data_IF_732317876388
#
_entry.id   IF_732317876388
#
_cell.length_a   1.000
_cell.length_b   1.000
_cell.length_c   1.000
_cell.angle_alpha   90.00
_cell.angle_beta   90.00
_cell.angle_gamma   90.00
#
_symmetry.space_group_name_H-M   'P 1'
#
loop_
_entity.id
_entity.type
_entity.pdbx_description
1 polymer ?
#
# COMPACT_ATOMS: atom_id res chain seq x y z
N UNK A 1 -79.32 -2.70 59.58
CA UNK A 1 -78.61 -1.89 58.72
C UNK A 1 -77.71 -0.78 59.04
N UNK A 2 -76.59 -1.54 58.73
CA UNK A 2 -75.02 -0.44 59.39
C UNK A 2 -74.12 0.19 57.44
N UNK A 3 -73.93 1.21 58.07
CA UNK A 3 -73.09 1.73 56.41
C UNK A 3 -71.89 2.46 57.56
N UNK A 4 -70.84 2.21 56.98
CA UNK A 4 -69.63 2.83 56.89
C UNK A 4 -68.30 2.26 57.66
N UNK A 5 -67.75 1.95 56.48
CA UNK A 5 -65.36 1.98 56.44
C UNK A 5 -65.33 1.15 55.35
N UNK A 6 -64.70 1.35 54.24
CA UNK A 6 -63.80 3.08 54.22
C UNK A 6 -62.54 2.35 55.37
N UNK A 7 -61.73 1.73 54.73
CA UNK A 7 -60.32 1.98 54.52
C UNK A 7 -59.78 0.58 53.70
N UNK A 8 -58.48 0.88 53.07
CA UNK A 8 -57.66 -0.51 52.08
C UNK A 8 -58.08 -0.67 50.91
N UNK A 9 -58.22 0.14 49.83
CA UNK A 9 -58.11 -0.01 48.33
C UNK A 9 -57.00 0.79 48.01
N UNK A 10 -55.54 0.33 48.63
CA UNK A 10 -54.13 0.93 47.81
C UNK A 10 -53.22 -0.03 48.15
N UNK A 11 -53.08 -1.41 47.17
CA UNK A 11 -52.24 -2.12 47.29
C UNK A 11 -52.48 -2.96 46.20
N UNK A 12 -52.32 -3.10 44.52
CA UNK A 12 -51.94 -4.03 43.81
C UNK A 12 -52.09 -3.15 42.79
N UNK A 13 -50.88 -2.38 42.19
CA UNK A 13 -50.68 -1.49 41.09
C UNK A 13 -49.16 -2.04 40.60
N UNK A 14 -49.38 -2.91 39.51
CA UNK A 14 -48.18 -2.82 39.00
C UNK A 14 -46.69 -2.68 38.94
N UNK A 15 -45.92 -4.13 39.94
CA UNK A 15 -44.55 -4.02 38.97
C UNK A 15 -44.54 -3.47 38.30
N UNK A 16 -43.85 -2.63 37.66
CA UNK A 16 -43.05 -1.95 36.22
C UNK A 16 -41.73 -2.72 36.14
N UNK A 17 -41.75 -3.67 35.13
CA UNK A 17 -40.79 -4.51 35.01
C UNK A 17 -39.85 -3.10 34.13
N UNK A 18 -38.84 -2.59 35.04
CA UNK A 18 -37.65 -1.69 34.25
C UNK A 18 -36.92 -2.75 33.90
N UNK A 19 -37.00 -3.63 32.74
CA UNK A 19 -35.98 -3.91 31.94
C UNK A 19 -35.77 -3.11 30.99
N UNK A 20 -34.39 -2.25 32.04
CA UNK A 20 -33.67 -1.63 31.18
C UNK A 20 -32.99 -2.17 29.92
N UNK A 21 -33.46 -2.03 29.39
CA UNK A 21 -32.36 -1.95 27.91
C UNK A 21 -31.01 -0.94 27.69
N UNK A 22 -30.09 -1.53 28.11
CA UNK A 22 -28.89 -1.27 27.65
C UNK A 22 -28.84 -1.51 26.29
N UNK A 23 -28.87 -0.24 25.66
CA UNK A 23 -28.36 -0.59 23.80
C UNK A 23 -26.85 -0.79 24.17
N UNK A 24 -26.53 -1.80 24.49
CA UNK A 24 -25.56 -2.55 24.24
C UNK A 24 -25.35 -2.87 22.67
N UNK A 25 -25.23 -2.13 21.71
CA UNK A 25 -25.31 -2.80 20.44
C UNK A 25 -23.94 -1.89 20.05
N UNK A 26 -22.64 -3.22 19.89
CA UNK A 26 -21.11 -2.33 19.81
C UNK A 26 -21.25 -1.08 18.77
N UNK A 27 -21.41 0.14 18.83
CA UNK A 27 -20.89 1.15 18.06
C UNK A 27 -19.80 0.40 17.17
N UNK A 28 -20.57 -0.31 15.82
CA UNK A 28 -19.60 -0.67 15.00
C UNK A 28 -18.95 0.64 13.98
N UNK A 29 -17.98 1.21 14.45
CA UNK A 29 -17.30 2.07 13.68
C UNK A 29 -16.79 1.27 12.32
N UNK A 30 -17.68 0.58 11.98
CA UNK A 30 -16.82 -0.02 9.83
C UNK A 30 -16.58 1.90 9.94
N UNK A 31 -15.04 1.38 10.10
CA UNK A 31 -14.11 2.66 9.37
C UNK A 31 -14.60 2.89 7.83
N UNK A 32 -15.07 3.84 7.91
CA UNK A 32 -15.95 4.02 6.33
C UNK A 32 -14.50 4.45 5.52
N UNK A 33 -14.42 4.07 4.86
CA UNK A 33 -12.79 4.17 3.63
C UNK A 33 -14.31 5.09 2.65
N UNK A 34 -13.80 6.30 2.37
CA UNK A 34 -14.49 6.69 0.94
C UNK A 34 -13.66 7.09 -0.51
N UNK A 35 -13.76 6.21 -1.73
CA UNK A 35 -12.66 6.49 -3.00
C UNK A 35 -11.93 8.18 -2.84
N UNK A 36 -10.47 7.92 -3.06
CA UNK A 36 -9.96 9.29 -3.16
C UNK A 36 -8.93 9.48 -4.29
N UNK A 37 -9.18 10.49 -4.78
CA UNK A 37 -8.46 10.66 -6.31
C UNK A 37 -7.33 11.47 -5.61
N UNK A 38 -7.36 12.10 -4.09
CA UNK A 38 -5.83 12.49 -4.05
C UNK A 38 -4.88 11.36 -2.95
N UNK A 39 -5.80 10.67 -2.58
CA UNK A 39 -4.87 9.32 -2.41
C UNK A 39 -3.87 8.31 -3.45
N UNK A 40 -5.22 8.23 -4.38
CA UNK A 40 -4.67 8.13 -5.82
C UNK A 40 -3.64 8.60 -6.35
N UNK A 41 -3.47 9.81 -6.62
CA UNK A 41 -2.62 10.98 -6.89
C UNK A 41 -1.04 10.62 -5.84
N UNK A 42 -1.53 10.77 -4.82
CA UNK A 42 0.04 10.53 -3.69
C UNK A 42 0.09 9.49 -3.84
N UNK A 43 -0.37 8.13 -4.00
CA UNK A 43 0.40 7.04 -3.97
C UNK A 43 0.99 6.64 -5.14
N UNK A 44 0.32 7.14 -6.37
CA UNK A 44 1.57 7.13 -7.72
C UNK A 44 2.75 7.84 -7.68
N UNK A 45 2.56 8.90 -6.55
CA UNK A 45 3.63 9.95 -6.45
C UNK A 45 4.76 9.10 -5.55
N UNK A 46 4.47 8.41 -4.65
CA UNK A 46 5.29 7.52 -4.15
C UNK A 46 5.88 6.45 -4.38
N UNK A 47 4.97 6.28 -5.60
CA UNK A 47 6.24 4.61 -6.70
C UNK A 47 6.55 5.08 -7.59
N UNK A 48 6.56 6.36 -7.94
CA UNK A 48 7.46 7.68 -8.75
C UNK A 48 8.79 7.53 -7.98
N UNK A 49 8.55 7.47 -6.65
CA UNK A 49 10.34 8.22 -6.18
C UNK A 49 10.77 6.77 -5.03
N UNK A 50 10.09 5.60 -5.17
CA UNK A 50 10.45 4.03 -5.32
C UNK A 50 11.57 3.88 -5.92
N UNK A 51 11.15 3.91 -7.16
CA UNK A 51 12.04 3.90 -8.20
C UNK A 51 13.02 4.70 -8.56
N UNK A 52 13.41 6.02 -7.37
CA UNK A 52 14.24 7.04 -7.53
C UNK A 52 15.34 6.80 -6.87
N UNK A 53 15.18 6.65 -6.02
CA UNK A 53 15.39 6.71 -4.27
C UNK A 53 16.77 6.11 -4.19
N UNK A 54 17.58 5.72 -5.42
CA UNK A 54 19.16 5.50 -4.78
C UNK A 54 20.17 5.91 -6.11
N UNK A 55 19.32 7.21 -6.83
CA UNK A 55 20.02 7.59 -7.93
C UNK A 55 21.02 9.22 -6.98
N UNK A 56 20.63 9.82 -6.43
CA UNK A 56 20.50 11.05 -6.08
C UNK A 56 21.42 11.32 -4.43
N UNK A 57 20.95 10.46 -3.62
CA UNK A 57 21.00 10.78 -2.32
C UNK A 57 20.21 11.44 -1.72
N UNK A 58 19.02 12.02 -2.20
CA UNK A 58 18.11 12.58 -1.66
C UNK A 58 17.31 12.08 -1.21
N UNK A 59 17.50 11.22 -0.30
CA UNK A 59 16.48 9.83 0.58
C UNK A 59 15.85 10.73 1.46
N UNK A 60 15.35 12.11 1.54
CA UNK A 60 14.54 13.04 2.01
C UNK A 60 13.85 13.82 1.83
N UNK A 61 13.24 13.42 0.29
CA UNK A 61 12.38 14.53 -0.50
C UNK A 61 11.03 13.68 -1.36
N UNK A 62 10.92 12.85 -1.19
CA UNK A 62 10.21 11.95 -1.48
C UNK A 62 8.80 12.16 -2.23
N UNK A 63 8.06 13.00 -0.92
CA UNK A 63 6.82 13.59 -0.70
C UNK A 63 6.61 14.59 0.16
N UNK A 64 6.47 16.27 -0.52
CA UNK A 64 6.18 17.69 0.69
C UNK A 64 5.38 16.96 2.11
N UNK A 65 4.67 15.87 2.16
CA UNK A 65 4.60 15.63 3.73
C UNK A 65 4.48 13.91 3.85
N UNK A 66 4.26 13.56 5.43
CA UNK A 66 4.48 12.25 5.39
C UNK A 66 2.69 11.97 6.23
N UNK A 67 2.35 10.91 5.64
CA UNK A 67 1.40 10.18 6.43
C UNK A 67 1.96 10.18 8.23
N UNK A 68 1.14 10.20 9.18
CA UNK A 68 1.00 10.20 10.56
C UNK A 68 0.08 8.93 10.76
N UNK A 69 0.96 7.41 10.96
CA UNK A 69 0.21 6.51 10.89
C UNK A 69 0.10 6.39 12.41
N UNK A 70 -1.00 5.33 12.63
CA UNK A 70 -2.20 4.76 11.84
C UNK A 70 -2.89 5.60 10.95
N UNK A 71 -2.69 4.64 9.43
CA UNK A 71 -4.04 5.15 8.35
C UNK A 71 -4.80 3.92 8.32
N UNK A 72 -5.96 4.60 8.03
CA UNK A 72 -7.03 3.07 7.23
C UNK A 72 -7.47 3.47 6.01
N UNK A 73 -6.98 2.37 5.32
CA UNK A 73 -7.38 2.33 3.52
C UNK A 73 -8.34 1.27 3.44
N UNK A 74 -8.83 1.68 2.36
CA UNK A 74 -9.56 0.14 1.32
C UNK A 74 -9.14 -0.18 -0.07
N UNK A 75 -8.73 -1.42 -0.46
CA UNK A 75 -9.06 -1.79 -1.58
C UNK A 75 -9.87 -1.74 -2.38
N UNK A 76 -10.11 -1.45 -3.90
CA UNK A 76 -10.79 -1.58 -4.89
C UNK A 76 -12.33 -2.06 -4.52
N UNK A 77 -12.35 -3.59 -4.12
CA UNK A 77 -13.00 -4.55 -3.45
C UNK A 77 -13.84 -3.80 -2.44
N UNK A 78 -14.21 -2.94 -1.62
CA UNK A 78 -14.14 -2.52 -0.46
C UNK A 78 -13.70 -2.89 0.94
N UNK A 79 -12.43 -3.73 1.09
CA UNK A 79 -11.73 -4.43 1.67
C UNK A 79 -10.79 -3.57 2.54
N UNK A 80 -11.11 -3.08 3.72
CA UNK A 80 -10.61 -2.35 4.25
C UNK A 80 -9.15 -3.16 5.44
N UNK A 81 -8.35 -2.04 5.39
CA UNK A 81 -7.19 -2.30 5.94
C UNK A 81 -6.41 -1.09 6.99
N UNK A 82 -5.50 -1.42 7.98
CA UNK A 82 -5.05 -0.71 8.60
C UNK A 82 -3.01 -0.43 8.57
N UNK A 83 -2.84 0.49 7.83
CA UNK A 83 -1.42 0.60 7.76
C UNK A 83 -1.00 1.10 8.50
N UNK A 84 0.40 0.56 9.23
CA UNK A 84 0.74 1.02 10.71
C UNK A 84 2.09 1.58 10.54
N UNK A 85 2.76 1.70 9.13
CA UNK A 85 4.35 2.06 8.32
C UNK A 85 4.29 2.63 7.40
N UNK A 86 5.13 3.49 7.15
CA UNK A 86 5.73 3.86 5.65
C UNK A 86 6.25 2.51 4.58
N UNK A 87 6.98 1.81 5.19
CA UNK A 87 7.17 0.41 4.70
C UNK A 87 6.07 -0.55 4.98
N UNK A 88 4.73 -0.60 5.65
CA UNK A 88 3.53 -1.41 5.09
C UNK A 88 3.04 -0.76 4.32
N UNK A 89 3.08 0.82 3.84
CA UNK A 89 2.45 1.12 2.54
C UNK A 89 3.12 1.05 1.56
N UNK A 90 4.24 0.65 1.16
CA UNK A 90 5.01 0.39 0.52
C UNK A 90 4.75 -0.72 -0.05
N UNK A 91 5.01 -1.98 0.75
CA UNK A 91 4.41 -3.66 0.26
C UNK A 91 3.17 -3.68 -0.17
N UNK A 92 2.12 -2.91 0.22
CA UNK A 92 0.73 -2.71 -0.29
C UNK A 92 1.12 -2.06 -1.68
N UNK A 93 1.66 -1.36 -2.22
CA UNK A 93 1.82 -0.72 -3.29
C UNK A 93 2.65 -1.78 -4.36
N UNK A 94 3.40 -2.18 -3.64
CA UNK A 94 4.09 -3.40 -4.63
C UNK A 94 3.56 -4.13 -4.90
N UNK A 95 2.21 -4.18 -4.38
CA UNK A 95 1.17 -5.62 -4.32
C UNK A 95 -0.02 -5.42 -5.54
N UNK A 96 -0.31 -4.21 -5.48
CA UNK A 96 -1.08 -3.72 -6.34
C UNK A 96 -1.01 -4.50 -8.31
N UNK A 97 -2.35 -4.53 -8.31
CA UNK A 97 -2.35 -5.21 -9.88
C UNK A 97 -3.96 -4.22 -10.18
N UNK A 98 -4.02 -4.68 -11.35
CA UNK A 98 -5.18 -4.70 -12.43
C UNK A 98 -6.15 -4.65 -11.80
N UNK A 99 -6.81 -5.34 -10.96
CA UNK A 99 -7.70 -6.08 -10.29
C UNK A 99 -7.64 -6.05 -8.70
N UNK A 100 -6.41 -5.40 -7.97
CA UNK A 100 -6.72 -5.36 -6.71
C UNK A 100 -5.45 -4.24 -6.58
N UNK A 101 -6.40 -3.03 -6.15
CA UNK A 101 -4.98 -1.67 -5.68
C UNK A 101 -5.82 -0.98 -4.10
N UNK A 102 -5.33 -0.06 -3.81
CA UNK A 102 -6.01 1.02 -2.92
C UNK A 102 -6.73 1.86 -3.61
N UNK A 103 -7.83 2.43 -3.02
CA UNK A 103 -8.68 3.22 -3.33
C UNK A 103 -9.04 3.98 -2.47
N UNK A 104 -9.77 3.78 -1.48
CA UNK A 104 -10.11 4.67 -0.43
C UNK A 104 -9.58 4.59 0.80
N UNK A 105 -9.68 5.86 1.46
CA UNK A 105 -8.67 6.15 2.60
C UNK A 105 -10.15 6.90 4.00
N UNK A 106 -9.80 6.57 5.17
CA UNK A 106 -10.64 6.88 6.17
C UNK A 106 -10.30 8.33 6.63
N UNK A 107 -11.43 9.23 6.47
CA UNK A 107 -11.29 10.24 7.02
C UNK A 107 -11.59 10.46 8.51
N UNK A 108 -11.34 11.69 9.24
CA UNK A 108 -10.33 12.37 8.78
C UNK A 108 -8.83 11.27 9.37
N UNK A 109 -7.65 11.77 8.99
CA UNK A 109 -6.10 11.41 9.07
C UNK A 109 -5.55 12.37 8.98
N UNK A 110 -3.75 12.46 9.83
CA UNK A 110 -3.43 13.14 9.80
C UNK A 110 -2.25 13.03 9.05
N UNK A 111 -1.78 13.98 8.30
CA UNK A 111 -0.13 14.22 7.90
C UNK A 111 0.86 15.00 8.51
N UNK A 112 2.29 14.94 8.55
CA UNK A 112 3.21 15.38 8.89
C UNK A 112 4.03 16.68 7.41
N UNK A 113 4.06 17.79 7.63
CA UNK A 113 4.62 18.41 7.04
C UNK A 113 5.98 18.92 8.35
N UNK A 114 7.29 18.64 7.75
CA UNK A 114 8.28 19.34 8.41
C UNK A 114 8.41 18.75 9.92
N UNK A 115 7.69 19.67 10.85
CA UNK A 115 7.47 19.48 11.93
C UNK A 115 5.60 19.64 12.84
N UNK A 116 4.97 19.89 11.72
CA UNK A 116 3.57 20.40 12.18
C UNK A 116 2.77 19.25 11.65
N UNK A 117 2.01 18.52 12.44
CA UNK A 117 1.61 17.97 12.35
C UNK A 117 0.08 18.39 11.64
N UNK A 118 -0.93 18.28 10.34
CA UNK A 118 -2.01 18.59 10.09
C UNK A 118 -2.77 17.85 9.95
N UNK A 119 -4.52 17.64 10.24
CA UNK A 119 -5.39 16.72 10.08
C UNK A 119 -6.11 17.44 8.96
N UNK A 120 -6.47 16.02 7.96
CA UNK A 120 -6.85 16.09 6.53
C UNK A 120 -8.40 15.53 7.43
N UNK A 121 -9.51 16.44 7.16
CA UNK A 121 -10.98 16.14 7.27
C UNK A 121 -11.76 15.58 6.32
N UNK A 122 -11.31 15.87 4.84
CA UNK A 122 -12.14 15.82 4.25
C UNK A 122 -11.33 15.49 2.51
N UNK A 123 -11.86 15.05 1.40
CA UNK A 123 -11.01 14.70 0.48
C UNK A 123 -10.80 16.59 -0.52
N UNK A 124 -11.51 17.47 -0.16
CA UNK A 124 -10.88 18.68 -0.46
C UNK A 124 -9.82 19.70 0.18
N UNK A 125 -9.68 18.91 1.58
CA UNK A 125 -8.30 19.49 1.96
C UNK A 125 -7.26 18.42 1.54
N UNK A 126 -7.57 17.18 1.30
CA UNK A 126 -6.73 16.01 0.66
C UNK A 126 -6.13 16.91 -0.48
N UNK A 127 -6.80 16.85 -1.69
CA UNK A 127 -7.01 17.41 -2.44
C UNK A 127 -5.70 19.52 -2.48
N UNK A 128 -6.01 19.87 -1.74
CA UNK A 128 -5.54 21.18 -1.69
C UNK A 128 -4.07 20.78 -1.49
N UNK A 129 -4.04 20.21 -0.27
CA UNK A 129 -2.49 19.50 -0.24
C UNK A 129 -1.72 19.20 -1.15
N UNK A 130 -1.98 18.07 -1.85
CA UNK A 130 -1.95 17.61 -2.43
C UNK A 130 -1.46 18.83 -4.25
N UNK A 131 -1.95 19.29 -4.36
CA UNK A 131 -1.45 20.84 -5.14
C UNK A 131 -0.56 21.03 -4.26
N UNK A 132 -1.13 21.97 -3.05
CA UNK A 132 0.72 22.78 -2.37
C UNK A 132 1.70 21.72 -2.31
N UNK A 133 2.01 20.87 -2.45
CA UNK A 133 3.31 20.04 -2.80
C UNK A 133 3.23 20.37 -4.61
N UNK A 134 2.66 20.43 -5.44
CA UNK A 134 3.05 20.13 -6.50
C UNK A 134 2.82 18.86 -7.16
N UNK A 135 2.10 18.53 -6.93
CA UNK A 135 1.90 16.62 -7.27
C UNK A 135 1.26 16.59 -8.60
N UNK A 136 1.96 16.22 -9.65
CA UNK A 136 1.21 16.37 -10.89
C UNK A 136 -0.17 15.40 -10.52
N UNK A 137 -1.34 16.49 -10.73
CA UNK A 137 -3.04 16.14 -10.87
C UNK A 137 -3.31 15.87 -12.60
N UNK A 138 -4.63 15.27 -12.30
CA UNK A 138 -5.33 14.94 -13.89
C UNK A 138 -5.34 15.86 -14.95
N UNK A 139 -5.81 17.28 -14.20
CA UNK A 139 -5.39 18.87 -14.79
C UNK A 139 -3.98 19.43 -15.57
N UNK A 140 -2.96 18.69 -15.03
CA UNK A 140 -1.32 18.60 -15.64
C UNK A 140 -1.06 17.91 -16.60
N UNK A 141 -1.52 16.93 -16.33
CA UNK A 141 -1.45 15.39 -17.17
C UNK A 141 -2.41 15.26 -18.54
N UNK A 142 -3.62 15.95 -18.81
CA UNK A 142 -4.40 15.89 -19.98
C UNK A 142 -3.89 16.57 -20.98
N UNK A 143 -2.59 17.58 -20.74
CA UNK A 143 -2.20 17.97 -21.91
C UNK A 143 -0.95 17.28 -22.48
N UNK A 144 -0.62 16.46 -21.47
CA UNK A 144 0.79 15.21 -22.09
C UNK A 144 0.61 14.38 -22.33
N UNK A 145 -0.16 13.94 -23.13
CA UNK A 145 -0.33 12.57 -23.78
C UNK A 145 0.18 12.25 -24.95
N UNK A 146 2.07 12.15 -24.58
CA UNK A 146 2.83 12.07 -25.94
C UNK A 146 2.31 10.33 -26.42
N UNK A 147 1.31 9.52 -25.62
CA UNK A 147 1.61 8.04 -26.26
C UNK A 147 0.08 8.03 -26.47
N UNK A 148 -0.76 8.75 -26.26
CA UNK A 148 -2.41 8.19 -26.36
C UNK A 148 -3.35 9.61 -26.64
N UNK A 149 -3.56 9.19 -27.71
CA UNK A 149 -4.83 9.83 -27.85
C UNK A 149 -6.19 9.90 -27.42
N UNK A 150 -6.90 10.96 -26.56
CA UNK A 150 -8.10 10.99 -26.08
C UNK A 150 -9.18 10.80 -26.82
N UNK A 151 -10.20 9.75 -26.94
CA UNK A 151 -10.72 9.66 -28.07
C UNK A 151 -12.47 10.60 -27.79
N UNK A 152 -12.78 11.31 -28.06
CA UNK A 152 -13.94 12.24 -28.09
C UNK A 152 -15.40 11.44 -28.74
N UNK A 153 -16.31 12.00 -28.04
CA UNK A 153 -16.32 12.98 -26.58
C UNK A 153 -16.42 12.16 -25.68
N UNK A 154 -15.40 13.17 -24.33
CA UNK A 154 -15.20 12.14 -22.92
C UNK A 154 -16.07 13.45 -21.93
N UNK A 155 -16.14 13.00 -20.90
CA UNK A 155 -16.96 13.64 -19.93
C UNK A 155 -15.74 13.74 -18.15
N UNK A 156 -15.37 15.26 -17.84
CA UNK A 156 -14.74 15.48 -16.97
C UNK A 156 -15.83 15.51 -15.41
N UNK A 157 -14.78 15.81 -14.20
CA UNK A 157 -15.62 16.36 -12.68
C UNK A 157 -14.79 17.13 -12.73
N UNK A 158 -15.09 18.76 -12.80
CA UNK A 158 -14.24 19.61 -11.53
C UNK A 158 -14.79 19.78 -9.66
N UNK A 159 -13.81 20.45 -9.67
CA UNK A 159 -13.60 20.29 -8.12
C UNK A 159 -15.35 20.68 -7.50
N UNK A 160 -15.94 21.29 -8.21
CA UNK A 160 -17.54 21.95 -7.65
C UNK A 160 -18.40 20.67 -7.84
N UNK A 161 -17.97 19.52 -8.36
CA UNK A 161 -18.57 17.89 -8.65
C UNK A 161 -19.28 18.02 -9.89
N UNK A 162 -19.32 19.02 -10.87
CA UNK A 162 -19.76 19.45 -11.98
C UNK A 162 -19.55 18.46 -13.31
N UNK A 163 -20.21 17.53 -13.87
CA UNK A 163 -19.85 17.02 -15.29
C UNK A 163 -19.91 17.82 -16.18
N UNK A 164 -18.59 18.06 -17.10
CA UNK A 164 -18.21 18.60 -18.18
C UNK A 164 -17.99 17.61 -19.43
N UNK A 165 -19.03 18.02 -20.25
CA UNK A 165 -18.66 17.01 -21.40
C UNK A 165 -17.53 18.04 -22.68
N UNK A 166 -17.01 17.14 -23.20
CA UNK A 166 -15.99 17.82 -23.98
C UNK A 166 -15.80 16.68 -25.19
N UNK A 167 -16.54 17.84 -26.62
CA UNK A 167 -16.41 16.72 -27.71
C UNK A 167 -15.55 17.00 -28.96
N UNK A 168 -15.11 18.01 -28.19
CA UNK A 168 -13.75 18.29 -29.44
C UNK A 168 -12.68 18.60 -28.97
N UNK A 169 -11.20 18.19 -29.33
CA UNK A 169 -10.08 19.39 -28.88
C UNK A 169 -10.20 20.90 -28.54
N UNK A 170 -10.95 21.43 -29.69
CA UNK A 170 -11.03 22.79 -29.06
C UNK A 170 -12.11 23.01 -27.71
N UNK A 171 -12.75 22.18 -27.57
CA UNK A 171 -13.61 22.61 -26.08
C UNK A 171 -12.64 22.10 -25.20
N UNK A 172 -11.49 21.19 -25.24
CA UNK A 172 -11.04 21.02 -24.40
C UNK A 172 -9.61 21.82 -23.86
N UNK A 173 -9.26 22.30 -24.97
CA UNK A 173 -8.42 23.57 -24.72
C UNK A 173 -9.16 25.21 -24.69
N UNK A 174 -10.10 24.68 -24.71
CA UNK A 174 -11.21 26.20 -24.35
C UNK A 174 -11.44 26.13 -22.48
N UNK A 175 -11.43 24.77 -21.93
CA UNK A 175 -11.25 24.78 -20.44
C UNK A 175 -10.49 25.03 -19.44
N UNK A 176 -9.09 25.23 -19.92
CA UNK A 176 -7.86 25.44 -19.68
C UNK A 176 -7.79 26.92 -19.93
N UNK A 177 -7.71 27.18 -21.13
CA UNK A 177 -7.48 28.74 -21.58
C UNK A 177 -8.18 29.72 -21.58
N UNK A 178 -9.05 29.34 -20.09
CA UNK A 178 -10.06 30.17 -19.78
C UNK A 178 -9.85 30.46 -17.80
N UNK A 179 -8.57 30.97 -17.31
CA UNK A 179 -8.66 31.27 -15.83
C UNK A 179 -10.02 32.25 -15.48
N UNK A 180 -11.03 31.73 -15.25
CA UNK A 180 -12.11 32.30 -14.87
C UNK A 180 -11.96 33.03 -14.16
N UNK A 181 -12.04 34.46 -13.73
CA UNK A 181 -12.04 35.11 -12.51
C UNK A 181 -12.48 34.78 -11.10
N UNK A 182 -12.43 33.67 -10.92
CA UNK A 182 -13.92 33.74 -10.03
C UNK A 182 -13.66 31.55 -9.61
N UNK A 183 -12.49 31.41 -9.54
CA UNK A 183 -11.80 30.12 -9.17
C UNK A 183 -11.39 29.68 -10.69
N UNK A 184 -10.61 28.63 -10.26
CA UNK A 184 -9.53 27.63 -11.57
C UNK A 184 -10.59 26.65 -11.70
N UNK A 185 -11.15 26.41 -12.95
CA UNK A 185 -11.91 24.88 -13.75
C UNK A 185 -10.99 23.65 -13.17
N UNK A 186 -10.41 23.85 -12.28
CA UNK A 186 -9.44 22.41 -12.07
C UNK A 186 -10.33 21.34 -12.45
N UNK A 187 -9.80 20.33 -13.21
CA UNK A 187 -10.29 18.85 -13.29
C UNK A 187 -10.16 17.92 -12.33
N UNK A 188 -11.01 17.23 -11.50
CA UNK A 188 -10.25 16.48 -10.26
C UNK A 188 -10.58 15.42 -10.87
N UNK A 189 -11.06 14.74 -12.06
CA UNK A 189 -11.40 13.18 -12.26
C UNK A 189 -11.65 13.45 -13.37
N UNK A 190 -12.21 12.17 -14.20
CA UNK A 190 -12.96 11.45 -15.45
C UNK A 190 -14.35 10.77 -14.86
N UNK A 191 -15.30 10.98 -15.87
CA UNK A 191 -16.66 10.30 -15.84
C UNK A 191 -16.04 9.07 -16.66
N UNK A 192 -15.27 7.83 -16.41
CA UNK A 192 -15.06 6.71 -16.86
C UNK A 192 -16.34 5.69 -17.15
N UNK A 193 -16.37 4.80 -18.06
CA UNK A 193 -15.04 4.51 -18.75
C UNK A 193 -15.08 5.88 -19.95
N UNK A 194 -13.05 5.90 -19.99
CA UNK A 194 -13.19 6.46 -21.16
C UNK A 194 -12.09 5.89 -22.30
N UNK A 195 -11.55 6.41 -23.31
CA UNK A 195 -11.27 5.77 -24.36
C UNK A 195 -10.15 6.40 -24.61
N UNK A 196 -8.80 5.83 -25.33
CA UNK A 196 -7.13 6.52 -25.41
C UNK A 196 -7.22 5.77 -26.48
N UNK A 197 -6.66 5.75 -27.31
CA UNK A 197 -5.72 5.37 -28.87
C UNK A 197 -4.08 6.05 -28.96
N UNK A 198 -3.16 4.46 -28.78
CA UNK A 198 -1.96 4.66 -28.72
C UNK A 198 -1.40 3.59 -29.81
N UNK A 199 -0.06 3.75 -30.51
CA UNK A 199 0.15 2.49 -31.45
C UNK A 199 -0.56 1.78 -32.20
N UNK A 200 -1.92 2.70 -32.63
CA UNK A 200 -2.93 1.57 -33.25
C UNK A 200 -3.42 0.69 -32.65
N UNK A 201 -3.84 0.81 -31.49
CA UNK A 201 -4.76 0.33 -30.70
C UNK A 201 -5.67 1.26 -30.45
N UNK A 202 -6.92 1.16 -29.55
CA UNK A 202 -8.08 1.74 -28.25
C UNK A 202 -7.96 0.84 -27.15
N UNK A 203 -7.69 1.33 -26.06
CA UNK A 203 -7.66 1.02 -24.79
C UNK A 203 -8.68 1.41 -24.09
N UNK A 204 -10.01 0.90 -23.23
CA UNK A 204 -10.92 1.07 -22.60
C UNK A 204 -10.50 1.33 -21.16
N UNK A 205 -10.44 2.78 -20.29
CA UNK A 205 -9.84 3.18 -19.04
C UNK A 205 -10.93 2.69 -18.43
N UNK A 206 -11.27 2.09 -17.59
CA UNK A 206 -12.58 2.30 -16.63
C UNK A 206 -12.54 3.03 -15.11
N UNK A 207 -11.03 3.41 -14.23
CA UNK A 207 -10.90 4.16 -13.49
C UNK A 207 -10.02 5.15 -13.52
N UNK A 208 -9.79 5.44 -12.13
CA UNK A 208 -8.25 6.04 -12.14
C UNK A 208 -6.94 5.08 -12.41
N UNK A 209 -7.20 4.48 -11.47
CA UNK A 209 -5.95 3.15 -11.08
C UNK A 209 -5.52 2.56 -12.61
N UNK A 210 -6.49 2.48 -13.58
CA UNK A 210 -5.88 2.13 -15.13
C UNK A 210 -5.89 3.38 -15.74
N UNK A 211 -6.03 4.60 -15.52
CA UNK A 211 -5.57 5.85 -16.00
C UNK A 211 -4.21 6.27 -15.82
N UNK A 212 -3.78 5.91 -14.76
CA UNK A 212 -2.39 6.27 -14.02
C UNK A 212 -1.68 4.95 -14.43
N UNK A 213 -1.58 3.90 -14.28
CA UNK A 213 -0.88 2.75 -15.08
C UNK A 213 -1.02 2.96 -16.19
N UNK A 214 -1.27 3.41 -17.35
CA UNK A 214 -1.27 3.85 -18.98
C UNK A 214 -0.58 5.02 -18.86
N UNK A 215 -0.07 5.83 -17.96
CA UNK A 215 0.62 7.08 -17.59
C UNK A 215 1.94 6.82 -17.76
N UNK A 216 1.86 6.05 -16.51
CA UNK A 216 3.54 5.22 -16.04
C UNK A 216 4.09 4.30 -17.36
N UNK A 217 3.50 3.69 -18.59
CA UNK A 217 4.03 3.00 -19.70
C UNK A 217 3.99 3.76 -20.60
N UNK A 218 3.38 5.00 -20.67
CA UNK A 218 3.45 6.50 -21.90
C UNK A 218 5.08 7.25 -21.56
N UNK A 219 5.28 7.71 -20.42
CA UNK A 219 6.01 8.55 -19.67
C UNK A 219 7.86 7.33 -19.95
N UNK A 220 8.26 6.26 -20.80
CA UNK A 220 9.16 5.62 -20.93
C UNK A 220 9.60 4.50 -20.21
N UNK A 221 9.03 4.15 -19.45
CA UNK A 221 9.26 3.19 -18.80
C UNK A 221 8.16 1.49 -18.91
N UNK A 222 8.81 1.59 -20.40
CA UNK A 222 8.04 0.22 -21.20
C UNK A 222 8.81 -1.26 -20.87
N UNK A 223 8.81 -1.10 -19.47
CA UNK A 223 9.46 -2.31 -19.28
C UNK A 223 9.08 -2.97 -17.58
N UNK A 224 9.04 -2.20 -16.88
CA UNK A 224 8.23 -2.49 -15.05
C UNK A 224 7.27 -3.76 -15.15
N UNK A 225 6.99 -4.47 -15.96
CA UNK A 225 5.90 -6.08 -15.30
C UNK A 225 7.41 -6.86 -15.43
N UNK A 226 7.65 -6.65 -13.95
CA UNK A 226 8.64 -7.29 -13.12
C UNK A 226 7.70 -8.78 -12.87
N UNK A 227 8.22 -10.57 -12.73
CA UNK A 227 7.85 -11.73 -12.32
C UNK A 227 7.50 -11.13 -11.00
N UNK A 228 6.77 -11.75 -10.25
CA UNK A 228 6.64 -12.24 -9.44
C UNK A 228 7.61 -12.90 -8.34
N UNK A 229 8.43 -13.43 -8.86
CA UNK A 229 9.39 -14.41 -8.70
C UNK A 229 10.41 -13.64 -7.26
N UNK A 230 10.85 -13.99 -6.09
CA UNK A 230 11.93 -13.44 -5.18
C UNK A 230 13.38 -14.02 -5.53
N UNK A 231 14.07 -13.33 -6.28
CA UNK A 231 15.36 -13.61 -7.02
C UNK A 231 16.49 -12.35 -6.35
N UNK A 232 16.34 -12.04 -5.17
CA UNK A 232 17.03 -10.36 -4.92
C UNK A 232 18.12 -10.13 -5.61
N UNK A 233 18.66 -9.43 -5.46
CA UNK A 233 19.66 -8.12 -6.07
C UNK A 233 19.71 -6.75 -5.20
N UNK A 234 21.22 -6.98 -4.84
CA UNK A 234 21.44 -5.08 -4.09
C UNK A 234 22.38 -4.90 -5.05
N UNK A 235 22.15 -2.98 -4.64
CA UNK A 235 22.55 -1.91 -5.02
C UNK A 235 23.65 -0.99 -4.03
N UNK A 236 24.28 -0.39 -4.27
CA UNK A 236 24.88 1.00 -3.43
C UNK A 236 23.67 1.98 -3.53
N UNK A 237 23.32 2.66 -2.21
CA UNK A 237 22.27 4.02 -1.94
C UNK A 237 23.10 4.95 -2.67
N UNK A 238 24.89 4.89 -2.70
CA UNK A 238 25.58 5.85 -2.66
C UNK A 238 26.20 6.59 -2.09
N UNK A 239 25.73 6.43 -0.64
CA UNK A 239 25.77 6.86 0.51
C UNK A 239 26.73 6.27 1.75
N UNK A 240 26.64 4.69 1.02
CA UNK A 240 27.54 3.85 1.96
C UNK A 240 26.42 2.53 2.63
N UNK A 241 24.97 2.76 2.19
CA UNK A 241 24.00 1.90 2.62
C UNK A 241 23.90 1.15 1.53
N UNK A 242 22.71 -0.31 1.39
CA UNK A 242 22.76 -1.13 0.98
C UNK A 242 20.99 -1.15 0.09
N UNK A 243 20.91 -1.00 -0.54
CA UNK A 243 19.16 -1.15 -1.04
C UNK A 243 18.90 -2.67 -1.62
N UNK A 244 18.29 -3.41 -1.12
CA UNK A 244 17.90 -4.38 -1.73
C UNK A 244 16.24 -4.77 -2.77
N UNK A 245 16.39 -5.36 -3.86
CA UNK A 245 14.87 -5.28 -4.72
C UNK A 245 15.09 -6.92 -4.74
N UNK A 246 13.57 -6.92 -4.70
CA UNK A 246 12.89 -8.50 -4.65
C UNK A 246 13.64 -9.25 -5.99
N UNK A 247 13.82 -8.72 -7.39
CA UNK A 247 14.35 -9.62 -8.09
C UNK A 247 15.61 -8.26 -9.19
N UNK A 248 15.96 -9.10 -9.81
CA UNK A 248 16.58 -8.05 -11.06
C UNK A 248 16.15 -7.18 -11.90
N UNK A 249 14.55 -7.80 -12.24
CA UNK A 249 13.85 -6.80 -13.34
C UNK A 249 13.56 -5.67 -12.38
N UNK A 250 13.05 -5.75 -10.72
CA UNK A 250 12.68 -4.50 -10.46
C UNK A 250 14.03 -3.38 -10.01
N UNK A 251 15.03 -4.23 -9.48
CA UNK A 251 16.26 -3.48 -10.09
C UNK A 251 16.76 -3.01 -11.68
N UNK A 252 16.63 -3.18 -12.43
CA UNK A 252 16.22 -2.45 -13.61
C UNK A 252 15.41 -1.36 -14.06
N UNK A 253 14.27 -2.15 -13.17
CA UNK A 253 13.22 -0.97 -13.23
C UNK A 253 13.20 0.40 -12.43
N UNK A 254 13.73 0.29 -10.80
CA UNK A 254 14.52 1.54 -10.40
C UNK A 254 15.66 2.17 -11.45
N UNK A 255 16.63 1.47 -12.22
CA UNK A 255 17.09 1.97 -12.97
C UNK A 255 19.01 2.11 -12.82
N UNK A 256 18.94 0.89 -11.85
CA UNK A 256 20.42 0.10 -11.93
C UNK A 256 20.26 -0.68 -13.04
N UNK A 257 21.69 -1.14 -13.08
CA UNK A 257 21.91 -1.82 -14.01
C UNK A 257 22.87 -2.91 -13.69
N UNK A 258 23.27 -4.02 -14.48
CA UNK A 258 24.04 -5.31 -13.36
C UNK A 258 25.30 -4.98 -12.87
N UNK A 259 25.77 -3.73 -13.69
CA UNK A 259 27.39 -3.20 -12.89
C UNK A 259 27.50 -2.09 -11.71
N UNK A 260 26.24 -2.29 -11.71
CA UNK A 260 25.41 -1.51 -9.90
C UNK A 260 25.37 -2.79 -8.86
N UNK A 261 25.05 -3.92 -8.91
CA UNK A 261 25.22 -5.14 -8.51
C UNK A 261 26.31 -5.45 -7.88
N UNK A 262 25.82 -5.51 -6.28
CA UNK A 262 27.01 -5.60 -5.48
C UNK A 262 26.48 -6.78 -4.59
N UNK A 263 27.39 -7.25 -3.64
CA UNK A 263 27.01 -8.12 -2.68
C UNK A 263 25.97 -7.51 -1.44
N UNK A 264 24.79 -8.24 -1.21
CA UNK A 264 23.49 -7.93 -0.51
C UNK A 264 24.23 -7.54 0.77
N UNK A 265 25.48 -8.49 0.86
CA UNK A 265 26.22 -8.69 2.27
C UNK A 265 26.00 -10.17 3.07
N UNK A 266 26.44 -10.77 3.53
CA UNK A 266 26.43 -11.80 3.99
C UNK A 266 26.10 -11.35 5.72
N UNK A 267 25.25 -11.39 6.80
CA UNK A 267 25.46 -11.49 7.57
C UNK A 267 25.70 -12.89 8.55
N UNK A 268 26.60 -12.85 9.35
CA UNK A 268 26.79 -13.89 10.21
C UNK A 268 25.65 -14.64 10.72
N UNK A 269 25.48 -16.12 10.75
CA UNK A 269 24.31 -17.07 11.48
C UNK A 269 24.09 -17.06 13.05
N UNK A 270 24.86 -16.16 13.42
CA UNK A 270 24.84 -15.55 14.91
C UNK A 270 24.13 -15.73 15.59
N UNK A 271 22.66 -15.13 14.87
CA UNK A 271 21.66 -14.45 15.56
C UNK A 271 20.23 -15.57 14.96
N UNK A 272 20.68 -16.58 14.11
CA UNK A 272 19.69 -17.29 13.85
C UNK A 272 18.55 -17.87 15.05
N UNK A 273 19.34 -18.31 16.53
CA UNK A 273 18.10 -18.90 17.53
C UNK A 273 17.66 -17.62 18.05
N UNK A 274 18.00 -17.01 18.06
CA UNK A 274 17.28 -15.57 18.77
C UNK A 274 16.27 -15.27 18.07
N UNK A 275 16.21 -15.24 16.51
CA UNK A 275 14.98 -14.78 15.58
C UNK A 275 14.42 -15.73 15.36
N UNK A 276 14.67 -16.86 15.69
CA UNK A 276 13.63 -18.04 15.74
C UNK A 276 12.61 -18.32 16.88
N UNK A 277 11.12 -17.54 16.05
CA UNK A 277 10.02 -17.81 17.12
C UNK A 277 9.73 -15.98 17.70
N UNK A 278 11.00 -15.13 17.42
CA UNK A 278 10.56 -14.12 17.62
C UNK A 278 10.28 -13.03 16.16
N UNK A 279 11.32 -13.00 15.13
CA UNK A 279 10.82 -12.04 13.99
C UNK A 279 10.57 -13.44 12.93
N UNK A 280 10.60 -14.63 12.95
CA UNK A 280 10.16 -15.58 11.85
C UNK A 280 9.50 -17.07 12.42
N UNK A 281 8.84 -17.78 12.13
CA UNK A 281 8.05 -19.23 12.53
C UNK A 281 8.70 -19.85 11.54
N UNK A 282 9.08 -21.48 12.00
CA UNK A 282 8.96 -21.78 11.05
C UNK A 282 8.11 -22.78 10.99
N UNK A 283 7.50 -23.44 9.76
CA UNK A 283 6.46 -24.69 9.65
C UNK A 283 7.04 -26.13 9.65
N UNK A 284 6.73 -26.40 10.86
CA UNK A 284 6.79 -27.83 11.01
C UNK A 284 5.72 -28.74 10.63
N UNK A 285 6.37 -30.19 10.27
CA UNK A 285 7.36 -31.05 10.36
C UNK A 285 8.51 -29.86 9.26
N UNK A 286 10.01 -30.56 9.21
CA UNK A 286 10.66 -29.91 8.24
C UNK A 286 11.77 -31.23 8.93
N UNK A 287 13.04 -31.04 8.08
CA UNK A 287 13.91 -32.04 7.91
C UNK A 287 15.48 -30.98 7.93
N UNK A 288 16.64 -31.52 9.20
CA UNK A 288 17.72 -31.42 9.09
C UNK A 288 18.75 -32.45 8.37
N UNK A 289 19.47 -32.17 7.78
CA UNK A 289 21.06 -33.23 7.57
C UNK A 289 21.69 -33.10 8.72
N UNK A 290 21.74 -34.16 9.52
CA UNK A 290 23.04 -34.35 10.75
C UNK A 290 23.71 -35.43 10.46
N UNK A 291 24.85 -35.61 10.42
CA UNK A 291 25.93 -36.52 10.56
C UNK A 291 25.78 -37.98 9.28
N UNK A 292 24.87 -36.80 8.01
CA UNK A 292 24.72 -37.68 6.83
C UNK A 292 23.63 -38.34 6.97
N UNK A 293 22.69 -37.99 8.00
CA UNK A 293 21.31 -38.95 8.27
C UNK A 293 20.51 -37.26 7.61
N UNK A 294 19.29 -37.53 6.70
CA UNK A 294 18.06 -36.50 7.30
C UNK A 294 17.28 -37.03 8.75
N UNK A 295 16.89 -36.24 9.31
CA UNK A 295 16.17 -35.78 10.87
C UNK A 295 15.31 -35.35 10.62
N UNK A 296 14.16 -35.62 10.93
CA UNK A 296 12.66 -35.02 11.03
C UNK A 296 12.55 -33.93 12.45
N UNK A 297 12.63 -32.66 12.59
CA UNK A 297 12.27 -31.56 13.92
C UNK A 297 10.60 -31.13 13.96
N UNK A 298 10.16 -31.36 14.78
CA UNK A 298 8.08 -30.79 15.05
C UNK A 298 8.09 -29.18 15.85
N UNK A 299 9.62 -28.95 16.00
CA UNK A 299 9.09 -27.79 17.18
C UNK A 299 10.94 -26.82 16.96
N UNK A 300 10.32 -26.07 16.74
CA UNK A 300 12.04 -25.16 17.62
C UNK A 300 12.84 -25.45 18.69
N UNK A 301 12.16 -26.23 19.51
CA UNK A 301 13.36 -26.77 20.89
C UNK A 301 14.12 -27.97 20.02
N UNK A 302 13.44 -28.19 19.41
CA UNK A 302 14.11 -29.99 18.47
C UNK A 302 14.89 -29.16 17.30
N UNK A 303 14.77 -28.37 16.69
CA UNK A 303 15.33 -27.49 15.67
C UNK A 303 16.77 -26.78 15.98
N UNK A 304 16.91 -26.40 17.28
CA UNK A 304 17.87 -25.22 18.13
C UNK A 304 18.66 -26.54 18.69
N UNK A 305 18.55 -27.58 18.59
CA UNK A 305 19.30 -28.72 18.80
C UNK A 305 20.58 -28.67 17.83
N UNK A 306 20.83 -28.66 16.73
CA UNK A 306 21.42 -28.45 15.06
C UNK A 306 21.67 -27.56 15.11
N UNK A 307 21.59 -26.18 15.34
CA UNK A 307 22.10 -25.04 15.55
C UNK A 307 23.01 -24.95 16.49
N UNK A 308 24.38 -24.66 15.71
CA UNK A 308 25.43 -23.78 17.11
C UNK A 308 26.00 -22.72 16.43
N UNK A 309 25.23 -21.74 17.21
CA UNK A 309 26.03 -20.33 17.05
C UNK A 309 27.54 -19.82 17.02
N UNK A 310 28.71 -21.19 17.51
CA UNK A 310 29.76 -20.77 17.35
C UNK A 310 30.50 -21.19 15.94
N UNK A 311 30.02 -22.09 15.31
CA UNK A 311 30.35 -21.73 13.49
C UNK A 311 29.58 -21.14 12.99
N UNK A 312 28.57 -20.37 13.21
CA UNK A 312 28.22 -19.40 12.29
C UNK A 312 27.43 -19.68 11.05
N UNK A 313 26.45 -20.77 11.53
CA UNK A 313 26.10 -21.59 10.26
C UNK A 313 24.80 -22.18 10.48
N UNK A 314 23.63 -21.94 9.53
CA UNK A 314 22.11 -22.41 9.71
C UNK A 314 22.83 -23.71 9.84
N UNK A 315 21.15 -24.33 10.54
CA UNK A 315 20.99 -26.42 10.41
C UNK A 315 21.15 -26.18 9.03
N UNK A 316 21.66 -27.41 8.49
CA UNK A 316 21.76 -27.64 7.23
C UNK A 316 20.34 -28.32 6.47
N UNK A 317 19.60 -27.50 6.40
CA UNK A 317 18.13 -27.66 6.43
C UNK A 317 17.75 -28.86 4.79
N UNK A 318 17.04 -29.57 4.90
CA UNK A 318 16.66 -30.33 3.77
C UNK A 318 15.45 -29.77 2.98
N UNK A 319 15.90 -28.61 1.91
CA UNK A 319 14.85 -27.52 1.29
C UNK A 319 14.32 -28.69 0.40
N UNK A 320 13.04 -27.62 -0.03
CA UNK A 320 12.55 -26.37 0.02
C UNK A 320 12.30 -26.45 2.18
N UNK A 321 12.49 -25.48 2.55
CA UNK A 321 11.43 -25.06 4.15
C UNK A 321 10.31 -24.14 4.09
N UNK A 322 9.66 -24.07 5.19
CA UNK A 322 8.36 -22.66 4.89
C UNK A 322 8.80 -22.08 6.03
N UNK A 323 8.64 -21.19 6.00
CA UNK A 323 8.95 -20.01 7.17
C UNK A 323 7.48 -19.38 6.94
N UNK A 324 6.65 -19.32 8.00
CA UNK A 324 5.80 -18.34 8.64
C UNK A 324 6.06 -16.47 8.91
N UNK A 325 5.61 -15.96 7.99
CA UNK A 325 6.08 -14.74 8.36
C UNK A 325 4.27 -13.63 8.80
N UNK A 326 4.64 -13.34 9.99
CA UNK A 326 3.32 -12.69 10.76
C UNK A 326 3.16 -11.50 10.04
N UNK A 327 2.24 -11.46 9.29
CA UNK A 327 0.61 -11.43 9.67
C UNK A 327 0.16 -12.82 8.51
N UNK A 328 0.46 -12.75 7.53
CA UNK A 328 -0.53 -13.68 6.97
C UNK A 328 0.61 -14.63 5.68
N UNK A 329 2.25 -15.07 5.41
CA UNK A 329 1.83 -15.79 4.31
C UNK A 329 3.24 -17.11 4.95
N UNK A 330 3.31 -17.66 3.80
CA UNK A 330 3.96 -19.15 4.11
C UNK A 330 5.23 -18.98 2.86
N UNK A 331 6.18 -18.34 3.28
CA UNK A 331 7.22 -18.09 2.13
C UNK A 331 7.82 -19.95 2.10
N UNK A 332 8.13 -19.93 0.69
CA UNK A 332 8.94 -21.49 0.28
C UNK A 332 10.32 -20.77 -0.14
N UNK A 333 11.33 -21.28 1.41
CA UNK A 333 12.78 -21.15 1.28
C UNK A 333 13.61 -22.60 0.52
N UNK A 334 14.05 -21.91 -0.22
CA UNK A 334 14.68 -23.30 -1.51
C UNK A 334 16.10 -23.37 -1.02
N UNK A 335 16.89 -22.94 -0.27
CA UNK A 335 18.60 -22.97 -0.09
C UNK A 335 19.09 -22.15 0.91
N UNK A 336 20.14 -22.62 1.74
CA UNK A 336 20.89 -21.86 2.73
C UNK A 336 20.86 -20.51 2.09
N UNK A 337 21.51 -20.04 1.49
CA UNK A 337 21.68 -18.57 0.89
C UNK A 337 20.40 -17.78 1.22
N UNK A 338 19.07 -18.48 0.44
CA UNK A 338 17.84 -17.34 0.55
C UNK A 338 17.09 -17.60 1.65
N UNK A 339 17.57 -18.69 2.48
CA UNK A 339 17.33 -18.27 4.65
C UNK A 339 18.05 -17.38 4.85
N UNK A 340 19.38 -17.22 5.11
CA UNK A 340 20.26 -16.27 5.29
C UNK A 340 19.63 -14.77 4.73
N UNK A 341 19.39 -14.74 3.80
CA UNK A 341 18.28 -13.42 3.06
C UNK A 341 17.35 -13.35 4.02
N UNK A 342 16.55 -14.15 3.49
CA UNK A 342 15.37 -13.83 4.40
C UNK A 342 15.07 -13.12 5.87
N UNK A 343 16.18 -13.85 6.70
CA UNK A 343 16.44 -13.22 7.83
C UNK A 343 17.19 -11.69 8.27
N UNK A 344 17.83 -11.75 6.83
CA UNK A 344 18.80 -10.83 6.75
C UNK A 344 17.68 -8.99 6.53
N UNK A 345 16.72 -9.42 5.59
CA UNK A 345 15.34 -8.60 4.94
C UNK A 345 14.43 -8.56 6.21
N UNK A 346 14.28 -9.56 7.08
CA UNK A 346 12.81 -9.58 7.75
C UNK A 346 13.40 -9.10 8.98
N UNK A 347 13.89 -9.86 9.82
CA UNK A 347 15.05 -9.82 11.03
C UNK A 347 15.86 -8.25 11.23
N UNK A 348 16.37 -7.54 10.91
CA UNK A 348 17.20 -6.64 10.46
C UNK A 348 16.46 -5.03 10.48
#
# INVERSE_FOLDING_TARGET
MKKIKLLFLFLSMAALTLSSCADENPVNNTANTDASISLRTTLRQIKKTIGTAGRDGSGDQATCFNFVYPITLSYNNGTVIEVNSYDGLIALLEAETENFYLEGIQFPFQVQEEMTITTINNEDEFMALVQSCGFDTIDEEIYVFDCYDIVYPFSVINQDQQVIVINNESELYSLFANPSTNGDDYIVDFVYPISLTGNGQTYQVNNLYELFDLFEDCEGDTSCICPANFDPVCVSDGEGGIITFGNQCLAECAGYTEADFMDCGIVSPENFGALLGTCFQMSYPLQVAYQGALVTVNNDGELLQYYDASVQELPDFHYPVQVIDTPVSSISIAGAAQFSQFINTHCN
#
